data_IF_516409317183
#
_entry.id   IF_516409317183
#
_cell.length_a   1.000
_cell.length_b   1.000
_cell.length_c   1.000
_cell.angle_alpha   90.00
_cell.angle_beta   90.00
_cell.angle_gamma   90.00
#
_symmetry.space_group_name_H-M   'P 1'
#
loop_
_entity.id
_entity.type
_entity.pdbx_description
1 polymer ?
#
# COMPACT_ATOMS: atom_id res chain seq x y z
N UNK A 1 -18.01 6.85 5.62
CA UNK A 1 -18.31 4.86 6.09
C UNK A 1 -17.07 4.24 5.47
N UNK A 2 -16.29 3.76 6.53
CA UNK A 2 -15.07 2.83 6.21
C UNK A 2 -15.06 1.98 5.74
N UNK A 3 -14.23 1.29 4.66
CA UNK A 3 -14.93 -0.20 3.47
C UNK A 3 -13.95 -0.90 4.61
N UNK A 4 -14.57 -1.99 4.54
CA UNK A 4 -14.11 -3.22 5.45
C UNK A 4 -13.96 -4.36 4.17
N UNK A 5 -12.89 -5.08 4.44
CA UNK A 5 -12.54 -6.22 3.84
C UNK A 5 -12.68 -7.11 4.66
N UNK A 6 -12.54 -8.52 4.34
CA UNK A 6 -12.68 -9.80 5.65
C UNK A 6 -13.58 -9.71 6.63
N UNK A 7 -13.66 -10.79 7.36
CA UNK A 7 -14.58 -11.51 7.95
C UNK A 7 -13.85 -11.09 9.83
N UNK A 8 -14.87 -10.22 10.56
CA UNK A 8 -13.86 -10.35 12.05
C UNK A 8 -14.95 -11.43 12.36
N UNK A 9 -14.06 -12.15 13.16
CA UNK A 9 -14.44 -13.13 14.11
C UNK A 9 -14.54 -12.80 15.83
N UNK A 10 -16.16 -12.75 16.09
CA UNK A 10 -16.21 -12.73 17.18
C UNK A 10 -14.93 -13.19 18.59
N UNK A 11 -14.39 -12.12 19.43
CA UNK A 11 -13.83 -12.82 20.79
C UNK A 11 -12.38 -13.36 20.14
N UNK A 12 -11.57 -12.73 19.34
CA UNK A 12 -10.75 -13.14 18.63
C UNK A 12 -9.90 -11.43 18.77
N UNK A 13 -9.27 -11.08 19.45
CA UNK A 13 -7.74 -10.18 19.73
C UNK A 13 -6.96 -9.74 18.73
N UNK A 14 -7.36 -8.86 17.90
CA UNK A 14 -7.15 -8.45 16.42
C UNK A 14 -5.65 -7.83 16.57
N UNK A 15 -4.52 -7.70 16.14
CA UNK A 15 -3.34 -6.82 16.21
C UNK A 15 -3.59 -6.07 14.91
N UNK A 16 -3.83 -4.58 15.27
CA UNK A 16 -3.84 -3.29 14.61
C UNK A 16 -2.70 -2.69 13.80
N UNK A 17 -2.76 -3.02 12.90
CA UNK A 17 -1.95 -2.81 11.75
C UNK A 17 -1.73 -0.93 11.25
N UNK A 18 -1.59 -0.30 11.19
CA UNK A 18 -1.69 1.09 10.50
C UNK A 18 -0.68 1.26 9.55
N UNK A 19 -1.13 1.61 8.69
CA UNK A 19 0.29 2.16 7.15
C UNK A 19 -0.27 2.97 6.37
N UNK A 20 0.20 3.47 5.35
CA UNK A 20 -0.09 4.94 4.82
C UNK A 20 0.59 3.96 3.53
N UNK A 21 -0.08 4.02 2.27
CA UNK A 21 0.52 3.38 0.93
C UNK A 21 -0.38 4.45 -0.49
N UNK A 22 0.27 4.46 -1.03
CA UNK A 22 0.48 5.30 -2.45
C UNK A 22 -0.45 4.43 -3.63
N UNK A 23 -1.11 4.82 -4.29
CA UNK A 23 -1.41 4.41 -5.71
C UNK A 23 -0.71 5.31 -6.51
N UNK A 24 0.55 4.63 -7.39
CA UNK A 24 1.23 5.56 -8.42
C UNK A 24 1.39 4.71 -9.55
N UNK A 25 -0.08 5.88 -10.25
CA UNK A 25 0.16 5.48 -11.69
C UNK A 25 1.30 5.84 -12.94
N UNK A 26 1.80 4.59 -14.23
CA UNK A 26 2.16 5.27 -15.05
C UNK A 26 1.71 6.48 -16.07
N UNK A 27 2.73 6.97 -16.53
CA UNK A 27 2.08 8.13 -17.63
C UNK A 27 0.67 7.91 -18.72
N UNK A 28 0.54 6.39 -19.06
CA UNK A 28 -0.62 6.36 -19.62
C UNK A 28 -2.06 5.63 -18.81
N UNK A 29 -1.58 5.99 -17.57
CA UNK A 29 -2.71 5.41 -16.20
C UNK A 29 -3.37 3.91 -16.42
N UNK A 30 -2.13 2.81 -17.18
CA UNK A 30 -2.73 1.89 -17.72
C UNK A 30 -2.35 0.81 -17.09
N UNK A 31 -0.90 1.25 -15.64
CA UNK A 31 -0.29 0.42 -14.56
C UNK A 31 0.21 1.08 -13.55
N UNK A 32 -0.12 0.32 -12.74
CA UNK A 32 -0.09 0.78 -11.35
C UNK A 32 1.30 -0.10 -10.67
N UNK A 33 2.50 1.37 -9.79
CA UNK A 33 3.26 0.30 -8.95
C UNK A 33 3.22 -0.54 -8.10
N UNK A 34 4.05 -1.41 -7.62
CA UNK A 34 3.52 -2.30 -7.03
C UNK A 34 5.09 -2.58 -6.22
N UNK A 35 5.26 -3.21 -5.58
CA UNK A 35 6.19 -3.58 -4.40
C UNK A 35 6.02 -5.48 -4.70
N UNK A 36 7.16 -6.20 -5.21
CA UNK A 36 6.90 -7.53 -4.90
C UNK A 36 7.83 -8.28 -3.59
N UNK A 37 7.02 -8.81 -2.92
CA UNK A 37 8.34 -9.80 -1.89
C UNK A 37 9.14 -10.40 -2.01
N UNK A 38 9.60 -11.25 -1.36
CA UNK A 38 10.25 -12.75 -1.19
C UNK A 38 9.68 -13.60 -2.05
N UNK A 39 7.70 -13.82 -1.12
CA UNK A 39 7.48 -14.68 -1.39
C UNK A 39 6.12 -14.72 -2.78
N UNK A 40 6.35 -13.67 -3.74
CA UNK A 40 6.27 -13.20 -4.71
C UNK A 40 4.75 -12.51 -4.57
N UNK A 41 4.32 -11.93 -3.10
CA UNK A 41 2.77 -11.60 -3.40
C UNK A 41 3.41 -9.59 -3.89
N UNK A 42 2.02 -9.46 -4.16
CA UNK A 42 2.48 -7.66 -4.63
C UNK A 42 1.21 -6.75 -3.49
N UNK A 43 2.29 -5.68 -3.36
CA UNK A 43 1.46 -4.73 -2.75
C UNK A 43 1.44 -3.68 -2.90
N UNK A 44 1.08 -2.64 -2.63
CA UNK A 44 1.24 -0.96 -2.57
C UNK A 44 2.22 -0.47 -2.39
N UNK A 45 3.05 0.32 -2.84
CA UNK A 45 4.15 0.84 -1.84
C UNK A 45 4.02 1.79 -0.76
N UNK A 46 4.85 1.43 -0.03
CA UNK A 46 4.23 2.47 2.15
C UNK A 46 4.23 1.30 2.64
N UNK A 47 3.56 1.62 3.69
CA UNK A 47 3.84 1.07 5.14
C UNK A 47 3.56 1.72 6.24
N UNK A 48 4.12 0.87 7.71
CA UNK A 48 3.54 1.30 8.81
C UNK A 48 4.11 2.54 9.35
N UNK A 49 2.92 3.15 10.01
CA UNK A 49 3.75 4.24 10.60
C UNK A 49 4.23 4.13 12.03
N UNK A 50 5.26 5.03 11.96
CA UNK A 50 6.27 5.17 13.08
C UNK A 50 5.71 6.07 13.94
N UNK A 51 5.84 5.70 15.34
CA UNK A 51 5.46 7.26 16.45
C UNK A 51 4.80 8.30 16.00
N UNK A 52 5.31 9.54 15.81
CA UNK A 52 4.17 10.31 15.96
C UNK A 52 3.75 10.95 14.03
N UNK A 53 4.87 10.05 13.12
CA UNK A 53 4.59 10.66 12.17
C UNK A 53 3.08 11.00 11.52
N UNK A 54 3.07 11.96 10.39
CA UNK A 54 1.83 12.19 9.92
C UNK A 54 1.94 11.15 8.55
N UNK A 55 0.75 11.32 8.14
CA UNK A 55 0.51 10.09 6.83
C UNK A 55 1.49 10.68 5.66
N UNK A 56 1.72 11.92 5.60
CA UNK A 56 2.55 12.21 4.31
C UNK A 56 3.96 12.12 5.30
N UNK A 57 4.54 12.15 6.16
CA UNK A 57 5.84 11.79 6.41
C UNK A 57 6.26 10.27 6.58
N UNK A 58 4.92 9.64 6.92
CA UNK A 58 5.30 7.92 6.60
C UNK A 58 5.71 7.58 5.28
N UNK A 59 4.28 8.12 4.80
CA UNK A 59 4.66 7.47 3.36
C UNK A 59 5.51 7.99 2.11
N UNK A 60 6.37 9.06 2.72
CA UNK A 60 7.77 10.33 1.96
C UNK A 60 8.95 9.05 2.68
N UNK A 61 8.84 8.77 3.80
CA UNK A 61 10.20 7.73 4.18
C UNK A 61 9.73 6.28 3.53
N UNK A 62 8.76 5.86 3.63
CA UNK A 62 8.71 4.29 2.93
C UNK A 62 8.89 4.60 1.51
N UNK A 63 8.01 5.26 0.64
CA UNK A 63 8.72 5.44 -0.58
C UNK A 63 10.05 5.49 -0.74
N UNK A 64 10.62 6.33 -0.03
CA UNK A 64 12.15 6.80 -0.01
C UNK A 64 12.79 5.00 0.02
N UNK A 65 12.51 4.48 1.37
CA UNK A 65 12.80 3.16 1.37
C UNK A 65 12.68 2.52 0.72
N UNK A 66 11.73 1.98 0.00
CA UNK A 66 11.53 1.22 -1.13
C UNK A 66 11.92 1.48 -2.99
N UNK A 67 11.64 2.97 -2.90
CA UNK A 67 12.09 3.04 -4.41
C UNK A 67 13.01 4.16 -4.47
N UNK A 68 13.94 4.84 -3.59
CA UNK A 68 14.85 5.60 -3.50
C UNK A 68 14.60 6.86 -3.79
N UNK A 69 13.24 7.04 -4.23
CA UNK A 69 12.71 8.66 -4.33
C UNK A 69 11.71 9.46 -3.68
N UNK A 70 11.97 10.39 -3.83
CA UNK A 70 11.35 11.39 -3.43
C UNK A 70 9.54 11.13 -4.01
N UNK A 71 8.64 11.70 -3.25
CA UNK A 71 8.01 11.46 -3.88
C UNK A 71 6.59 13.11 -3.89
N UNK A 72 5.72 13.35 -4.82
CA UNK A 72 4.79 13.95 -4.54
C UNK A 72 3.46 13.63 -4.35
N UNK A 73 3.22 14.00 -2.83
CA UNK A 73 1.86 13.21 -2.78
C UNK A 73 0.82 14.10 -2.58
N UNK A 74 -0.64 13.52 -3.45
CA UNK A 74 -1.30 14.37 -4.41
C UNK A 74 -2.60 14.63 -3.41
N UNK A 75 -3.41 13.41 -3.50
CA UNK A 75 -4.60 13.40 -3.36
C UNK A 75 -4.85 12.19 -2.27
N UNK A 76 -5.99 12.87 -1.04
CA UNK A 76 -6.29 11.53 -0.56
C UNK A 76 -7.55 10.92 -0.54
N UNK A 77 -7.11 9.54 -1.08
CA UNK A 77 -7.90 8.40 -1.90
C UNK A 77 -9.24 7.59 -0.60
N UNK A 78 -8.99 7.82 0.47
CA UNK A 78 -9.80 7.31 1.71
C UNK A 78 -8.96 6.41 2.33
N UNK A 79 -9.65 5.84 3.40
CA UNK A 79 -8.99 4.46 4.19
C UNK A 79 -9.89 3.42 4.16
N UNK A 80 -9.44 2.64 4.02
CA UNK A 80 -10.16 0.70 4.37
C UNK A 80 -9.26 -0.23 5.04
N UNK A 81 -10.29 -0.92 5.63
CA UNK A 81 -9.47 -2.03 6.63
C UNK A 81 -9.70 -3.63 6.16
N UNK A 82 -8.74 -4.34 6.82
CA UNK A 82 -8.96 -5.68 6.11
C UNK A 82 -8.58 -6.76 7.44
N UNK A 83 -9.90 -7.33 7.87
CA UNK A 83 -8.91 -8.24 8.63
C UNK A 83 -8.99 -9.66 7.81
N UNK A 84 -7.28 -10.15 8.45
CA UNK A 84 -6.75 -11.33 8.06
C UNK A 84 -5.19 -12.10 8.81
N UNK A 85 -5.40 -13.25 8.34
CA UNK A 85 -4.27 -13.91 9.10
C UNK A 85 -2.77 -13.54 8.30
N UNK A 86 -1.39 -13.41 9.43
CA UNK A 86 -0.27 -13.12 9.04
C UNK A 86 -0.05 -14.55 8.48
N UNK A 87 1.17 -14.69 7.97
CA UNK A 87 1.87 -15.69 7.55
C UNK A 87 2.28 -16.58 8.69
N UNK A 88 2.12 -16.26 9.49
CA UNK A 88 2.93 -16.95 11.04
C UNK A 88 1.29 -17.51 11.75
N UNK A 89 -0.12 -17.07 11.04
CA UNK A 89 -1.05 -17.22 11.19
C UNK A 89 -2.17 -16.34 12.64
N UNK A 90 -1.43 -15.07 13.00
CA UNK A 90 -1.84 -14.00 13.48
C UNK A 90 -2.94 -13.44 12.89
N UNK A 91 -4.43 -13.18 14.04
CA UNK A 91 -5.23 -12.32 14.08
C UNK A 91 -4.65 -10.86 13.74
N UNK A 92 -4.96 -10.22 12.43
CA UNK A 92 -4.67 -8.99 12.42
C UNK A 92 -5.83 -8.37 11.40
N UNK A 93 -5.51 -6.87 12.17
CA UNK A 93 -6.22 -5.86 11.41
C UNK A 93 -5.52 -5.42 10.43
N UNK A 94 -5.71 -4.63 9.13
CA UNK A 94 -4.64 -3.67 8.72
C UNK A 94 -5.99 -2.54 8.20
N UNK A 95 -5.08 -1.29 8.92
CA UNK A 95 -6.23 0.24 8.36
C UNK A 95 -5.29 0.50 7.39
N UNK A 96 -5.23 0.68 6.37
CA UNK A 96 -4.73 1.46 5.10
C UNK A 96 -5.47 3.17 4.98
N UNK A 97 -4.17 3.72 4.96
CA UNK A 97 -4.93 4.89 4.62
C UNK A 97 -4.10 4.90 3.25
N UNK A 98 -4.60 5.90 2.09
CA UNK A 98 -4.41 5.25 0.84
C UNK A 98 -4.16 7.40 -0.01
N UNK A 99 -3.28 7.29 -0.62
CA UNK A 99 -2.78 8.26 -1.22
C UNK A 99 -2.52 8.13 -2.51
N UNK A 100 -2.94 9.25 -3.52
CA UNK A 100 -2.17 9.35 -5.17
C UNK A 100 -1.19 9.89 -4.95
N UNK A 101 0.41 9.29 -5.73
CA UNK A 101 1.34 10.06 -5.63
C UNK A 101 2.33 10.03 -6.44
N UNK A 102 3.06 10.59 -7.31
CA UNK A 102 4.16 10.42 -8.34
C UNK A 102 5.74 10.12 -7.85
N UNK A 103 6.54 9.37 -8.04
CA UNK A 103 7.67 9.64 -8.08
C UNK A 103 8.63 10.92 -8.88
N UNK A 104 9.43 11.51 -7.45
CA UNK A 104 9.88 13.10 -8.84
C UNK A 104 11.01 12.60 -8.43
N UNK A 105 12.10 12.98 -7.96
CA UNK A 105 13.58 12.88 -8.14
C UNK A 105 14.18 11.57 -7.61
N UNK A 106 15.31 11.33 -7.74
CA UNK A 106 16.09 10.14 -7.43
C UNK A 106 17.11 10.70 -6.77
N UNK A 107 16.94 9.82 -4.76
CA UNK A 107 17.37 10.73 -4.00
C UNK A 107 18.83 9.06 -3.79
N UNK A 108 18.28 8.38 -3.52
CA UNK A 108 19.45 7.09 -3.47
C UNK A 108 18.76 5.56 -3.96
N UNK A 109 20.16 4.50 -3.90
CA UNK A 109 19.43 3.02 -4.18
C UNK A 109 18.36 2.94 -2.90
N UNK A 110 17.18 2.01 -3.65
CA UNK A 110 16.29 1.71 -2.63
C UNK A 110 17.45 0.58 -1.42
N UNK A 111 16.29 0.96 -0.03
CA UNK A 111 17.42 0.32 1.29
C UNK A 111 16.82 -1.23 1.76
N UNK A 112 15.12 -1.29 0.65
CA UNK A 112 15.11 -2.75 0.75
C UNK A 112 15.36 -3.40 -0.25
N UNK A 113 16.76 -4.68 -0.12
CA UNK A 113 16.72 -5.61 -1.45
C UNK A 113 16.01 -6.12 -1.50
N UNK A 114 15.38 -6.82 -0.48
CA UNK A 114 14.24 -7.93 -0.40
C UNK A 114 12.86 -8.01 -1.35
N UNK A 115 12.64 -6.07 -1.69
CA UNK A 115 11.57 -5.92 -2.09
C UNK A 115 11.36 -5.17 -3.98
N UNK A 116 11.43 -5.81 -4.83
CA UNK A 116 11.08 -5.82 -6.27
C UNK A 116 10.13 -4.36 -6.44
N UNK A 117 10.08 -3.51 -7.22
CA UNK A 117 9.62 -2.61 -8.13
C UNK A 117 8.81 -3.78 -8.72
N UNK A 118 7.28 -3.29 -9.13
CA UNK A 118 6.89 -4.19 -10.31
C UNK A 118 6.06 -2.98 -10.93
N UNK A 119 5.26 -2.69 -12.11
CA UNK A 119 4.37 -1.81 -13.11
C UNK A 119 3.14 -3.36 -13.04
N UNK A 120 2.58 -3.08 -12.60
CA UNK A 120 1.03 -3.83 -12.78
C UNK A 120 0.12 -3.70 -13.64
N UNK A 121 -0.36 -4.15 -14.63
CA UNK A 121 -1.56 -3.91 -15.39
C UNK A 121 -2.79 -3.42 -14.69
N UNK A 122 -3.32 -2.69 -14.54
CA UNK A 122 -4.77 -2.24 -13.73
C UNK A 122 -5.87 -3.61 -13.99
N UNK A 123 -5.55 -3.88 -15.29
CA UNK A 123 -6.28 -5.25 -14.97
C UNK A 123 -6.68 -6.49 -14.34
N UNK A 124 -5.28 -6.70 -14.10
CA UNK A 124 -4.89 -7.51 -13.53
C UNK A 124 -4.53 -7.48 -11.71
N UNK A 125 -4.19 -6.14 -11.38
CA UNK A 125 -4.35 -5.77 -9.76
C UNK A 125 -5.36 -6.49 -9.15
N UNK A 126 -6.62 -6.64 -9.26
CA UNK A 126 -7.36 -7.16 -8.97
C UNK A 126 -6.65 -9.01 -8.16
N UNK A 127 -6.63 -9.18 -9.60
CA UNK A 127 -5.71 -10.61 -8.53
C UNK A 127 -4.57 -10.71 -8.32
N UNK A 128 -3.63 -10.00 -8.30
CA UNK A 128 -2.50 -9.86 -8.10
C UNK A 128 -2.09 -9.65 -6.38
N UNK A 129 -2.51 -8.43 -6.44
CA UNK A 129 -2.57 -7.41 -5.03
C UNK A 129 -3.25 -8.13 -3.80
N UNK A 130 -2.37 -8.60 -3.10
CA UNK A 130 -2.20 -9.56 -2.20
C UNK A 130 -3.56 -9.07 -0.87
N UNK A 131 -3.60 -8.00 -0.57
CA UNK A 131 -4.85 -7.23 0.60
C UNK A 131 -5.89 -6.91 -0.82
N UNK A 132 -7.05 -6.78 -0.32
CA UNK A 132 -8.39 -6.51 -0.96
C UNK A 132 -8.27 -4.95 -1.07
N UNK A 133 -7.76 -4.46 0.06
CA UNK A 133 -8.33 -2.70 0.03
C UNK A 133 -7.25 -2.57 -0.47
N UNK A 134 -6.00 -2.84 -0.83
CA UNK A 134 -4.70 -2.26 -1.65
C UNK A 134 -5.72 -1.87 -3.13
N UNK A 135 -6.37 -2.85 -3.69
CA UNK A 135 -7.34 -2.87 -4.99
C UNK A 135 -8.07 -2.17 -4.99
N UNK A 136 -9.06 -1.82 -3.95
CA UNK A 136 -9.93 -0.82 -3.14
C UNK A 136 -9.54 0.82 -3.79
N UNK A 137 -8.45 1.15 -3.09
CA UNK A 137 -7.52 2.03 -3.45
C UNK A 137 -6.99 2.62 -4.88
N UNK A 138 -6.70 1.46 -5.40
CA UNK A 138 -6.17 1.52 -7.51
C UNK A 138 -8.07 1.88 -7.82
N UNK A 139 -8.72 1.58 -7.03
CA UNK A 139 -10.29 2.35 -8.21
C UNK A 139 -10.52 3.12 -7.94
N UNK A 140 -10.03 3.35 -6.73
CA UNK A 140 -10.54 5.16 -6.26
C UNK A 140 -9.74 5.79 -6.95
N UNK A 141 -8.19 5.61 -7.36
CA UNK A 141 -7.40 6.16 -7.73
C UNK A 141 -7.47 6.02 -9.12
N UNK A 142 -8.43 5.07 -9.99
CA UNK A 142 -8.62 5.21 -11.05
C UNK A 142 -10.00 6.37 -11.72
N UNK A 143 -10.59 6.08 -10.66
CA UNK A 143 -11.99 6.90 -10.72
C UNK A 143 -12.27 8.68 -10.18
N UNK A 144 -11.26 8.45 -9.62
CA UNK A 144 -10.56 9.51 -8.67
C UNK A 144 -10.26 11.38 -9.48
#
# INVERSE_FOLDING_TARGET
>A
MKKVFGKKINRIDYEIRKGVYAVIFNSKKDKVLTVQNEKGHYFLPGGGIEDDESHTQCLARELLEETGYDAFISTYLGSAMRYFYSADGKPCLSQGYFYLAKLSKKKQKPIEDDHLLKWLEINFAKQLLIHEHHYWAVEKGVHG
#
